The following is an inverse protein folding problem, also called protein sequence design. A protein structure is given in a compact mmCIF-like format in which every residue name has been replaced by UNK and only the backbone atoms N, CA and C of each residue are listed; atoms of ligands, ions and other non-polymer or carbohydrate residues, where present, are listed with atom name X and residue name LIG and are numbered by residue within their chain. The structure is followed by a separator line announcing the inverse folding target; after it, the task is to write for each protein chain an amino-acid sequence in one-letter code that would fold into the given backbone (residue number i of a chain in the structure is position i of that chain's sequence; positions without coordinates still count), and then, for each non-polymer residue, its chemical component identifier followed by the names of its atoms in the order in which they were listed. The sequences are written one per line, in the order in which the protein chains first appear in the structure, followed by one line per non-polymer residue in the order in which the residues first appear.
data_IF_462304596699
#
_entry.id   IF_462304596699
#
_cell.length_a   1.000
_cell.length_b   1.000
_cell.length_c   1.000
_cell.angle_alpha   90.00
_cell.angle_beta   90.00
_cell.angle_gamma   90.00
#
_symmetry.space_group_name_H-M   'P 1'
#
loop_
_entity.id
_entity.type
_entity.pdbx_description
1 polymer ?
#
# COMPACT_ATOMS: atom_id res chain seq x y z
N UNK A 1 5.22 22.70 12.09
CA UNK A 1 5.20 22.13 13.58
C UNK A 1 4.26 21.67 14.29
N UNK A 2 3.61 22.22 14.24
CA UNK A 2 1.68 21.83 15.32
C UNK A 2 2.02 20.26 14.70
N UNK A 3 2.00 19.82 13.45
CA UNK A 3 1.66 18.75 13.49
C UNK A 3 2.28 17.65 13.73
N UNK A 4 3.80 17.59 13.91
CA UNK A 4 4.92 16.85 14.50
C UNK A 4 4.23 16.51 15.72
N UNK A 5 4.23 17.34 16.73
CA UNK A 5 4.27 17.22 18.31
C UNK A 5 3.36 16.14 18.34
N UNK A 6 2.01 16.65 18.09
CA UNK A 6 0.65 15.59 17.60
C UNK A 6 0.82 14.34 17.02
N UNK A 7 2.02 14.17 16.33
CA UNK A 7 2.27 13.22 15.68
C UNK A 7 2.86 12.23 17.02
N UNK A 8 3.85 12.67 17.52
CA UNK A 8 4.57 12.16 18.90
C UNK A 8 3.95 12.03 19.63
N UNK A 9 3.28 12.78 20.23
CA UNK A 9 2.36 12.18 21.42
C UNK A 9 1.30 10.87 21.34
N UNK A 10 0.58 11.49 19.97
CA UNK A 10 0.09 9.76 19.43
C UNK A 10 0.97 8.37 19.38
N UNK A 11 2.06 8.26 18.66
CA UNK A 11 2.76 7.62 19.15
C UNK A 11 3.42 7.12 20.11
N UNK A 12 3.65 7.62 21.53
CA UNK A 12 3.43 7.35 22.68
C UNK A 12 1.95 6.52 23.00
N UNK A 13 0.52 7.24 22.81
CA UNK A 13 -0.24 6.57 23.13
C UNK A 13 -0.87 5.45 22.67
N UNK A 14 -0.32 5.13 21.09
CA UNK A 14 -0.09 3.97 20.60
C UNK A 14 0.53 2.50 21.12
N UNK A 15 1.58 3.17 21.37
CA UNK A 15 2.61 2.14 22.07
C UNK A 15 2.25 1.92 23.44
N UNK A 16 1.87 2.91 24.57
CA UNK A 16 0.66 2.29 25.87
C UNK A 16 -0.02 1.11 25.02
N UNK A 17 -1.16 1.43 24.22
CA UNK A 17 -2.25 0.85 23.61
C UNK A 17 -1.74 -0.55 23.25
N UNK A 18 -0.31 -0.80 22.52
CA UNK A 18 0.49 -1.80 22.48
C UNK A 18 0.79 -3.00 23.25
N UNK A 19 1.44 -1.89 24.38
CA UNK A 19 1.79 -3.13 25.24
C UNK A 19 0.57 -3.68 26.40
N UNK A 20 -0.45 -2.25 27.09
CA UNK A 20 -0.91 -2.92 27.79
C UNK A 20 -2.26 -3.20 27.33
N UNK A 21 -2.84 -2.83 25.62
CA UNK A 21 -4.00 -3.26 25.31
C UNK A 21 -4.38 -4.45 25.54
N UNK A 22 -5.91 -4.96 24.85
CA UNK A 22 -6.63 -6.14 25.36
C UNK A 22 -7.49 -6.47 24.35
N UNK A 23 -7.31 -7.94 23.64
CA UNK A 23 -8.01 -8.16 22.52
C UNK A 23 -7.14 -8.05 20.96
N UNK A 24 -7.89 -7.23 20.39
CA UNK A 24 -7.36 -6.47 18.96
C UNK A 24 -6.67 -5.70 18.98
N UNK A 25 -7.01 -4.74 20.18
CA UNK A 25 -6.33 -3.20 20.20
C UNK A 25 -4.85 -2.80 20.09
N UNK A 26 -3.91 -3.83 20.49
CA UNK A 26 -2.71 -3.94 20.23
C UNK A 26 -2.40 -3.99 18.90
N UNK A 27 -2.90 -5.00 17.85
CA UNK A 27 -2.74 -4.94 16.41
C UNK A 27 -2.80 -3.79 15.90
N UNK A 28 -4.53 -3.29 16.39
CA UNK A 28 -4.72 -1.50 15.51
C UNK A 28 -4.02 -0.76 15.67
N UNK A 29 -3.52 -1.03 17.44
CA UNK A 29 -2.56 0.12 17.87
C UNK A 29 -1.48 0.64 16.58
N UNK A 30 -0.63 -1.29 16.30
CA UNK A 30 0.80 -1.37 15.53
C UNK A 30 0.53 -0.87 13.77
N UNK A 31 -0.76 -1.02 13.39
CA UNK A 31 -1.29 -0.36 12.44
C UNK A 31 -1.58 0.80 11.95
N UNK A 32 -2.35 1.63 13.15
CA UNK A 32 -2.07 2.95 13.47
C UNK A 32 -0.69 3.96 13.59
N UNK A 33 0.16 3.56 14.08
CA UNK A 33 1.46 4.06 14.28
C UNK A 33 1.68 3.91 13.15
N UNK A 34 1.85 3.12 12.57
CA UNK A 34 2.78 2.66 11.24
C UNK A 34 2.06 3.86 10.10
N UNK A 35 0.77 4.26 10.24
CA UNK A 35 0.18 5.49 9.32
C UNK A 35 0.27 6.39 9.59
N UNK A 36 0.71 7.19 11.20
CA UNK A 36 1.17 8.10 11.94
C UNK A 36 2.36 8.53 11.56
N UNK A 37 3.37 7.47 11.17
CA UNK A 37 4.88 7.54 10.84
C UNK A 37 4.40 8.38 9.21
N UNK A 38 4.18 7.40 8.32
CA UNK A 38 4.26 7.93 7.22
C UNK A 38 3.40 9.47 6.85
N UNK A 39 2.43 9.86 7.87
CA UNK A 39 1.44 11.08 7.96
C UNK A 39 2.77 12.08 8.51
N UNK A 40 4.07 11.52 9.22
CA UNK A 40 4.86 12.76 9.57
C UNK A 40 5.69 12.73 8.65
N UNK A 41 5.63 11.96 7.55
CA UNK A 41 6.95 11.76 6.38
C UNK A 41 7.84 10.62 6.94
N UNK A 42 8.02 9.95 7.67
CA UNK A 42 8.89 8.65 7.89
C UNK A 42 8.18 7.77 7.58
N UNK A 43 9.20 7.73 6.69
CA UNK A 43 7.99 6.22 5.06
C UNK A 43 8.48 5.14 5.66
N UNK A 44 10.32 5.39 5.87
CA UNK A 44 10.71 3.89 6.23
C UNK A 44 10.44 3.34 8.03
N UNK A 45 10.05 4.09 8.82
CA UNK A 45 9.23 3.98 10.03
C UNK A 45 8.20 3.18 9.32
N UNK A 46 7.27 3.86 8.31
CA UNK A 46 5.94 2.98 8.25
C UNK A 46 6.15 2.00 7.90
N UNK A 47 6.94 1.81 6.79
CA UNK A 47 6.96 0.55 6.01
C UNK A 47 7.82 -0.61 6.86
N UNK A 48 8.71 0.25 7.71
CA UNK A 48 8.95 -1.74 8.92
C UNK A 48 7.74 -1.53 10.01
N UNK A 49 7.17 -0.52 10.30
CA UNK A 49 5.65 -1.12 11.11
C UNK A 49 5.03 -2.00 10.33
N UNK A 50 4.36 -1.98 9.13
CA UNK A 50 3.37 -2.38 8.36
C UNK A 50 4.04 -3.38 8.33
N UNK A 51 5.89 -4.06 7.68
CA UNK A 51 6.07 -5.04 7.31
C UNK A 51 6.40 -5.81 9.36
N UNK A 52 6.49 -5.25 9.82
CA UNK A 52 6.57 -6.14 11.29
C UNK A 52 4.83 -6.78 11.68
N UNK A 53 3.94 -6.33 10.85
CA UNK A 53 2.56 -6.91 10.81
C UNK A 53 2.57 -7.83 9.72
N UNK A 54 3.07 -7.20 8.76
CA UNK A 54 3.08 -8.41 7.70
C UNK A 54 3.78 -9.60 8.71
N UNK A 55 4.71 -9.98 9.06
CA UNK A 55 5.51 -11.16 8.92
C UNK A 55 5.16 -12.06 10.15
N UNK A 56 4.76 -11.57 11.29
CA UNK A 56 3.70 -12.10 12.58
C UNK A 56 2.78 -13.08 12.09
N UNK A 57 3.33 -14.22 12.21
CA UNK A 57 2.25 -15.39 11.72
C UNK A 57 1.16 -15.75 12.77
N UNK A 58 1.21 -15.16 13.79
CA UNK A 58 0.00 -14.78 14.47
C UNK A 58 -1.42 -14.16 14.42
N UNK A 59 -0.89 -13.34 13.51
CA UNK A 59 -2.09 -12.13 12.92
C UNK A 59 -2.64 -13.45 11.71
N UNK A 60 -4.07 -12.74 11.68
CA UNK A 60 -4.94 -13.71 10.63
C UNK A 60 -4.09 -12.98 9.11
N UNK A 61 -4.07 -13.74 8.38
CA UNK A 61 -3.53 -13.32 6.77
C UNK A 61 -4.69 -12.04 6.43
N UNK A 62 -5.24 -12.06 6.25
CA UNK A 62 -5.73 -10.65 5.70
C UNK A 62 -5.84 -9.79 6.28
N UNK A 63 -5.10 -9.80 7.36
CA UNK A 63 -4.43 -8.23 7.99
C UNK A 63 -3.03 -8.28 7.92
N UNK A 64 -2.25 -9.42 7.39
CA UNK A 64 -1.35 -9.41 7.12
C UNK A 64 -1.03 -8.97 5.60
N UNK A 65 -2.00 -9.39 4.97
CA UNK A 65 -1.47 -9.07 3.70
C UNK A 65 -2.02 -7.43 3.21
N UNK A 66 -3.53 -6.86 4.44
CA UNK A 66 -3.83 -5.55 4.19
C UNK A 66 -2.24 -5.09 4.40
N UNK A 67 -1.28 -5.36 5.99
CA UNK A 67 -0.21 -4.20 6.14
C UNK A 67 0.90 -4.90 4.66
N UNK A 68 0.90 -5.23 4.36
CA UNK A 68 1.76 -5.70 2.66
C UNK A 68 1.47 -4.56 1.97
N UNK A 69 -0.20 -4.53 1.51
CA UNK A 69 -0.82 -3.48 0.92
C UNK A 69 -0.34 -1.83 1.33
N UNK A 70 -0.36 -1.70 2.68
CA UNK A 70 -0.38 -0.28 2.68
C UNK A 70 1.37 -0.42 2.91
N UNK A 71 2.16 -0.84 3.12
CA UNK A 71 3.91 -0.89 2.78
C UNK A 71 3.61 -0.45 1.55
N UNK A 72 3.36 -1.12 0.60
CA UNK A 72 3.52 -1.02 -1.00
C UNK A 72 2.92 0.34 -1.14
N UNK A 73 1.91 0.85 -1.08
CA UNK A 73 0.83 1.94 -0.75
C UNK A 73 1.88 3.42 -0.62
N UNK A 74 2.50 2.92 0.80
CA UNK A 74 3.70 4.13 1.27
C UNK A 74 4.73 4.28 0.41
N UNK A 75 5.31 2.89 -0.48
CA UNK A 75 6.31 3.31 -1.47
C UNK A 75 6.33 3.95 -3.10
N UNK A 76 4.91 4.17 -3.12
CA UNK A 76 4.40 4.32 -4.16
C UNK A 76 5.21 5.56 -4.51
N UNK A 77 4.67 6.65 -3.47
CA UNK A 77 5.49 7.64 -4.12
C UNK A 77 7.33 8.05 -2.96
N UNK A 78 7.48 7.10 -2.40
CA UNK A 78 8.53 7.50 -1.59
C UNK A 78 9.68 6.10 -1.54
N UNK A 79 9.33 5.30 -2.87
CA UNK A 79 10.48 4.01 -2.77
C UNK A 79 10.53 3.68 -4.09
N UNK A 80 11.71 2.72 -4.34
CA UNK A 80 11.37 1.73 -5.67
C UNK A 80 10.62 0.82 -6.25
N UNK A 81 10.24 0.82 -7.38
CA UNK A 81 9.04 -0.19 -8.07
C UNK A 81 9.52 -1.83 -7.05
N UNK A 82 10.74 -1.99 -7.48
CA UNK A 82 11.32 -3.56 -6.40
C UNK A 82 10.76 -3.14 -4.68
N UNK A 83 10.91 -2.42 -4.63
CA UNK A 83 10.08 -2.39 -3.01
C UNK A 83 9.29 -2.31 -2.85
N UNK A 84 8.35 -2.01 -4.04
CA UNK A 84 6.25 -2.06 -4.13
C UNK A 84 6.36 -3.25 -4.45
N UNK A 85 7.09 -3.94 -5.69
CA UNK A 85 6.84 -5.56 -5.96
C UNK A 85 6.88 -6.29 -5.31
N UNK A 86 8.28 -6.38 -4.02
CA UNK A 86 8.60 -6.97 -3.14
C UNK A 86 7.02 -7.32 -2.15
N UNK A 87 6.30 -6.55 -2.18
CA UNK A 87 4.72 -6.48 -0.80
C UNK A 87 3.81 -6.84 -1.98
N UNK A 88 3.58 -6.17 -2.77
CA UNK A 88 2.36 -6.26 -3.44
C UNK A 88 2.16 -7.48 -4.62
N UNK A 89 3.30 -8.08 -4.66
CA UNK A 89 3.02 -8.90 -6.10
C UNK A 89 2.42 -10.51 -5.95
N UNK A 90 2.54 -10.74 -4.77
CA UNK A 90 1.69 -12.09 -3.86
C UNK A 90 0.79 -11.52 -3.76
N UNK A 91 0.03 -10.40 -3.83
CA UNK A 91 -1.13 -9.38 -3.29
C UNK A 91 -1.90 -9.58 -4.88
N UNK A 92 -0.99 -9.00 -5.59
CA UNK A 92 -1.63 -9.06 -7.54
C UNK A 92 -2.28 -10.37 -8.21
N UNK A 93 -2.35 -11.76 -7.59
CA UNK A 93 -2.64 -12.94 -7.73
C UNK A 93 -4.20 -13.31 -8.00
N UNK A 94 -4.25 -13.63 -8.87
CA UNK A 94 -6.18 -13.78 -9.71
C UNK A 94 -7.13 -14.08 -8.14
N UNK A 95 -6.19 -14.57 -7.37
CA UNK A 95 -7.13 -15.74 -6.38
C UNK A 95 -6.94 -14.65 -5.08
N UNK A 96 -6.79 -13.74 -5.10
CA UNK A 96 -5.97 -12.85 -3.36
C UNK A 96 -7.48 -11.64 -3.68
N UNK A 97 -8.29 -11.22 -2.70
CA UNK A 97 -8.91 -10.03 -2.16
C UNK A 97 -8.89 -8.95 -2.94
N UNK A 98 -7.32 -8.75 -2.37
CA UNK A 98 -6.39 -7.32 -2.74
C UNK A 98 -5.55 -7.03 -3.88
N UNK A 99 -5.91 -7.90 -5.23
CA UNK A 99 -5.22 -8.06 -6.22
C UNK A 99 -5.58 -6.61 -7.31
N UNK A 100 -6.65 -5.99 -7.48
CA UNK A 100 -6.62 -4.64 -7.68
C UNK A 100 -6.44 -3.61 -7.53
N UNK A 101 -5.93 -3.16 -6.29
CA UNK A 101 -5.62 -2.92 -5.34
C UNK A 101 -3.52 -2.90 -5.43
N UNK A 102 -3.40 -3.93 -5.27
CA UNK A 102 -2.04 -4.57 -5.21
C UNK A 102 -1.75 -4.46 -6.71
N UNK A 103 -2.48 -4.55 -7.91
CA UNK A 103 -1.96 -4.22 -9.10
C UNK A 103 -1.70 -2.50 -9.45
N UNK A 104 -2.63 -1.77 -8.83
CA UNK A 104 -2.60 -0.72 -8.99
C UNK A 104 -1.52 0.31 -8.35
N UNK A 105 -1.35 -0.25 -6.95
CA UNK A 105 0.08 0.10 -6.14
C UNK A 105 1.09 -0.10 -7.17
N UNK A 106 1.03 -1.41 -7.45
CA UNK A 106 2.78 -1.47 -8.62
C UNK A 106 2.43 -0.54 -9.92
N UNK A 107 1.35 -1.17 -10.90
CA UNK A 107 1.12 0.08 -11.77
C UNK A 107 1.32 1.55 -11.64
N UNK A 108 1.20 2.28 -10.49
CA UNK A 108 1.39 4.04 -10.25
C UNK A 108 2.97 3.32 -10.13
N UNK A 109 3.73 2.78 -9.33
CA UNK A 109 5.57 2.92 -8.91
C UNK A 109 5.82 2.95 -10.68
N UNK A 110 5.66 1.62 -11.15
CA UNK A 110 6.08 1.28 -12.94
C UNK A 110 5.76 2.42 -13.66
N UNK A 111 4.93 2.88 -13.42
CA UNK A 111 4.16 4.84 -14.14
C UNK A 111 5.51 5.45 -14.08
N UNK A 112 5.81 5.31 -12.64
CA UNK A 112 6.03 6.60 -12.33
C UNK A 112 8.65 6.54 -11.94
N UNK A 113 8.74 5.38 -12.75
CA UNK A 113 9.79 4.80 -13.01
C UNK A 113 10.16 4.85 -14.46
N UNK A 114 8.99 5.29 -15.70
CA UNK A 114 9.09 5.30 -16.50
C UNK A 114 9.03 4.19 -17.60
N UNK A 115 8.16 3.11 -16.87
CA UNK A 115 8.35 1.74 -17.34
C UNK A 115 6.84 1.59 -17.32
N UNK A 116 6.55 2.32 -18.39
CA UNK A 116 4.89 2.67 -19.14
C UNK A 116 4.47 1.87 -19.84
N UNK A 117 5.34 0.55 -19.96
CA UNK A 117 4.66 -0.30 -20.29
C UNK A 117 3.81 -1.27 -19.55
N UNK A 118 4.81 -1.82 -19.05
CA UNK A 118 4.92 -2.49 -17.55
C UNK A 118 3.10 -2.02 -16.85
N UNK A 119 3.10 -0.15 -16.74
CA UNK A 119 2.01 0.07 -15.69
C UNK A 119 0.79 0.03 -16.71
N UNK A 120 0.97 -0.13 -17.85
CA UNK A 120 -0.47 -0.23 -18.80
C UNK A 120 -1.19 -1.78 -18.74
N UNK A 121 -0.42 -2.61 -18.79
CA UNK A 121 -0.23 -4.13 -18.43
C UNK A 121 -1.44 -4.61 -17.37
N UNK A 122 -0.61 -3.46 -16.53
CA UNK A 122 -1.49 -3.76 -14.86
C UNK A 122 -2.61 -3.35 -14.72
N UNK A 123 -2.70 -2.23 -15.19
CA UNK A 123 -4.27 -1.32 -15.43
C UNK A 123 -5.29 -1.87 -16.22
N UNK A 124 -4.77 -2.59 -17.49
CA UNK A 124 -4.76 -2.80 -18.25
C UNK A 124 -5.70 -4.38 -17.71
N UNK A 125 -5.33 -5.23 -16.83
CA UNK A 125 -5.66 -6.50 -16.07
C UNK A 125 -6.56 -6.03 -14.99
N UNK A 126 -6.71 -4.79 -14.58
CA UNK A 126 -7.66 -4.20 -13.28
C UNK A 126 -9.24 -4.09 -14.50
N UNK A 127 -8.94 -3.47 -15.57
CA UNK A 127 -9.88 -3.22 -16.43
C UNK A 127 -10.46 -4.24 -17.37
N UNK A 128 -10.02 -5.26 -17.22
CA UNK A 128 -10.74 -6.66 -17.68
C UNK A 128 -10.92 -7.55 -16.58
N UNK A 129 -10.51 -7.25 -15.78
CA UNK A 129 -11.14 -7.99 -14.49
C UNK A 129 -12.70 -7.57 -14.23
N UNK A 130 -14.04 -8.28 -14.58
CA UNK A 130 -15.44 -7.87 -14.18
C UNK A 130 -15.75 -7.60 -12.65
N UNK A 131 -14.78 -8.51 -11.96
CA UNK A 131 -15.22 -8.24 -10.01
C UNK A 131 -14.20 -6.93 -10.03
N UNK A 132 -13.45 -6.52 -10.39
CA UNK A 132 -12.87 -5.24 -10.17
C UNK A 132 -13.67 -4.26 -9.69
N UNK A 133 -13.73 -3.53 -8.32
CA UNK A 133 -14.54 -2.34 -7.75
C UNK A 133 -14.64 -1.67 -8.90
N UNK A 134 -15.87 -1.09 -9.01
CA UNK A 134 -15.93 0.25 -9.47
C UNK A 134 -15.32 1.37 -9.73
N UNK A 135 -14.61 1.91 -8.83
CA UNK A 135 -13.74 3.35 -8.17
C UNK A 135 -12.42 2.78 -8.49
N UNK A 136 -11.86 1.56 -8.72
CA UNK A 136 -10.28 0.91 -8.60
C UNK A 136 -10.59 1.22 -10.13
N UNK A 137 -11.57 0.32 -11.35
CA UNK A 137 -11.58 0.12 -12.67
C UNK A 137 -11.51 1.50 -13.36
N UNK A 138 -12.31 2.26 -12.91
CA UNK A 138 -12.53 4.12 -13.19
C UNK A 138 -11.76 4.68 -12.98
N UNK A 139 -10.39 4.61 -11.98
CA UNK A 139 -9.04 5.10 -12.33
C UNK A 139 -8.38 4.41 -12.48
N UNK A 140 -8.18 3.14 -12.92
CA UNK A 140 -7.59 2.10 -13.78
C UNK A 140 -7.39 2.77 -15.53
N UNK A 141 -8.74 2.74 -15.64
CA UNK A 141 -9.08 3.50 -17.03
C UNK A 141 -8.70 4.97 -17.08
N UNK A 142 -9.02 5.80 -16.49
CA UNK A 142 -8.63 7.02 -16.41
C UNK A 142 -6.44 7.01 -16.46
N UNK A 143 -5.81 6.43 -16.10
CA UNK A 143 -4.40 5.89 -15.39
C UNK A 143 -4.00 5.37 -17.02
N UNK A 144 -4.46 4.79 -17.59
CA UNK A 144 -3.99 3.63 -18.74
C UNK A 144 -3.91 4.30 -19.69
N UNK A 145 -5.20 6.19 -19.95
CA UNK A 145 -5.60 6.75 -20.85
C UNK A 145 -4.64 7.75 -20.83
N UNK A 146 -4.33 8.16 -20.01
CA UNK A 146 -3.18 9.13 -20.00
C UNK A 146 -1.58 8.32 -20.23
N UNK A 147 -1.71 7.42 -19.78
CA UNK A 147 -0.35 6.81 -20.35
C UNK A 147 -0.18 6.25 -21.77
N UNK A 148 -1.40 6.30 -22.50
CA UNK A 148 -1.15 5.90 -23.92
C UNK A 148 -1.11 7.39 -24.32
N UNK A 149 -2.12 8.70 -23.72
CA UNK A 149 -1.80 9.79 -24.29
C UNK A 149 -0.56 10.98 -24.12
N UNK A 150 0.21 10.21 -23.32
CA UNK A 150 1.72 10.70 -22.45
C UNK A 150 2.73 10.56 -23.97
N UNK A 151 2.59 9.76 -24.74
CA UNK A 151 3.30 9.01 -25.70
C UNK A 151 4.30 8.36 -25.01
N UNK A 152 4.14 7.89 -23.91
CA UNK A 152 5.30 7.09 -23.55
C UNK A 152 5.18 5.54 -23.41
N UNK A 153 3.63 5.30 -24.18
CA UNK A 153 3.92 3.82 -24.19
C UNK A 153 3.62 3.36 -25.74
N UNK A 154 3.80 4.31 -26.55
CA UNK A 154 3.87 4.22 -28.35
C UNK A 154 4.87 3.27 -28.77
#
# INVERSE_FOLDING_TARGET
LANGGQADEALLALKKLEDEGYGAYPLLARMRAATVLADKGDFSGAVAGFDAVAADTTIPVGIRDMAKLRAALVLVDNGTYEEVAKRAETLAADTNPLRHSAREAMALSAWKEGKSADALKLYEQINADAAAPRNIRERATMMAELIRGSGAAS
#
